data_IF_421678193414
#
_entry.id   IF_421678193414
#
_cell.length_a   1.000
_cell.length_b   1.000
_cell.length_c   1.000
_cell.angle_alpha   90.00
_cell.angle_beta   90.00
_cell.angle_gamma   90.00
#
_symmetry.space_group_name_H-M   'P 1'
#
loop_
_entity.id
_entity.type
_entity.pdbx_description
1 polymer ?
#
# COMPACT_ATOMS: atom_id res chain seq x y z
N UNK A 1 -5.41 -38.63 21.99
CA UNK A 1 -6.16 -37.97 21.15
C UNK A 1 -4.73 -36.80 20.41
N UNK A 2 -4.85 -36.98 18.80
CA UNK A 2 -3.58 -35.85 18.79
C UNK A 2 -4.29 -34.91 18.51
N UNK A 3 -3.43 -33.80 18.91
CA UNK A 3 -3.20 -32.50 18.89
C UNK A 3 -3.94 -31.88 17.28
N UNK A 4 -4.56 -31.45 16.76
CA UNK A 4 -4.45 -30.98 15.28
C UNK A 4 -3.59 -29.77 14.90
N UNK A 5 -2.61 -30.36 13.86
CA UNK A 5 -1.53 -29.12 13.75
C UNK A 5 -2.27 -28.40 12.55
N UNK A 6 -2.38 -26.84 12.05
CA UNK A 6 -2.43 -26.36 10.96
C UNK A 6 -1.60 -26.67 9.87
N UNK A 7 -2.24 -26.49 8.95
CA UNK A 7 -2.06 -27.15 7.78
C UNK A 7 -2.03 -25.57 6.64
N UNK A 8 -3.03 -24.79 7.10
CA UNK A 8 -2.76 -23.72 5.97
C UNK A 8 -2.87 -22.44 7.35
N UNK A 9 -1.79 -21.65 6.85
CA UNK A 9 -1.30 -20.48 7.97
C UNK A 9 -1.51 -18.57 7.38
N UNK A 10 -2.26 -18.12 8.22
CA UNK A 10 -2.29 -16.71 7.94
C UNK A 10 -2.10 -15.89 9.10
N UNK A 11 -1.08 -14.29 8.48
CA UNK A 11 -0.72 -13.21 9.25
C UNK A 11 -0.37 -12.01 8.17
N UNK A 12 -0.53 -10.86 9.01
CA UNK A 12 -0.61 -9.43 8.14
C UNK A 12 -1.95 -8.93 7.12
N UNK A 13 -1.85 -7.19 6.43
CA UNK A 13 -1.22 -6.47 7.34
C UNK A 13 -2.70 -6.18 8.17
N UNK A 14 -2.76 -5.56 9.31
CA UNK A 14 -4.00 -4.99 10.30
C UNK A 14 -4.74 -6.13 10.28
N UNK A 15 -4.83 -6.51 11.37
CA UNK A 15 -6.15 -7.50 12.33
C UNK A 15 -7.39 -7.39 12.31
N UNK A 16 -8.21 -7.01 11.53
CA UNK A 16 -9.78 -7.05 11.29
C UNK A 16 -9.90 -8.07 10.28
N UNK A 17 -9.37 -7.84 9.08
CA UNK A 17 -9.95 -8.71 8.08
C UNK A 17 -10.23 -10.41 8.37
N UNK A 18 -8.53 -10.66 8.68
CA UNK A 18 -8.43 -12.15 9.42
C UNK A 18 -8.89 -12.45 10.73
N UNK A 19 -9.35 -12.01 10.98
CA UNK A 19 -10.45 -11.82 12.89
C UNK A 19 -11.51 -12.25 12.35
N UNK A 20 -12.24 -11.31 11.84
CA UNK A 20 -13.59 -11.23 11.47
C UNK A 20 -13.87 -12.30 10.46
N UNK A 21 -13.38 -12.71 9.36
CA UNK A 21 -13.59 -14.27 8.71
C UNK A 21 -13.40 -15.14 9.80
N UNK A 22 -12.30 -15.47 11.04
CA UNK A 22 -12.86 -16.85 11.79
C UNK A 22 -12.99 -16.58 12.87
N UNK A 23 -13.73 -15.41 13.56
CA UNK A 23 -14.73 -15.16 14.58
C UNK A 23 -16.74 -15.58 13.83
N UNK A 24 -16.89 -14.81 12.45
CA UNK A 24 -17.87 -15.46 11.95
C UNK A 24 -18.39 -16.36 11.72
N UNK A 25 -17.45 -17.43 11.20
CA UNK A 25 -17.87 -19.08 10.29
C UNK A 25 -17.19 -19.70 11.33
N UNK A 26 -16.64 -19.63 12.74
CA UNK A 26 -15.76 -20.72 13.87
C UNK A 26 -14.99 -21.81 13.45
N UNK A 27 -14.20 -21.38 12.20
CA UNK A 27 -12.98 -21.69 11.60
C UNK A 27 -11.73 -21.83 12.59
N UNK A 28 -11.32 -22.88 12.92
CA UNK A 28 -9.71 -22.93 13.77
C UNK A 28 -8.41 -22.48 12.90
N UNK A 29 -8.49 -21.17 12.93
CA UNK A 29 -7.30 -20.18 12.13
C UNK A 29 -6.26 -19.75 13.04
N UNK A 30 -4.52 -19.81 12.09
CA UNK A 30 -3.33 -18.77 12.43
C UNK A 30 -2.51 -19.40 11.02
N UNK A 31 -1.55 -18.25 11.16
CA UNK A 31 -0.22 -18.49 10.38
C UNK A 31 0.22 -17.11 9.65
N UNK A 32 0.72 -17.51 8.13
CA UNK A 32 1.24 -16.77 7.54
C UNK A 32 2.77 -16.14 7.63
N UNK A 33 3.31 -15.55 6.63
CA UNK A 33 4.49 -14.44 6.53
C UNK A 33 3.90 -13.71 5.66
N UNK A 34 3.63 -12.07 5.87
CA UNK A 34 3.72 -11.07 5.16
C UNK A 34 4.63 -10.27 5.39
N UNK A 35 5.56 -10.93 4.64
CA UNK A 35 7.34 -10.06 4.14
C UNK A 35 7.95 -10.76 3.47
N UNK A 36 8.04 -9.67 2.37
CA UNK A 36 9.61 -10.10 1.36
C UNK A 36 10.68 -9.76 2.39
N UNK A 37 11.35 -10.76 2.75
CA UNK A 37 12.51 -10.61 3.74
C UNK A 37 12.63 -11.48 4.57
N UNK A 38 11.58 -12.08 5.21
CA UNK A 38 11.08 -13.15 6.44
C UNK A 38 11.97 -14.83 5.54
N UNK A 39 11.63 -15.15 4.20
CA UNK A 39 11.67 -16.09 3.82
C UNK A 39 13.28 -16.33 3.31
N UNK A 40 13.92 -15.28 2.79
CA UNK A 40 15.06 -15.59 2.90
C UNK A 40 15.94 -15.84 4.29
N UNK A 41 16.20 -17.05 4.63
CA UNK A 41 16.02 -18.09 5.79
C UNK A 41 15.86 -18.36 6.02
N UNK A 42 14.47 -18.51 6.27
CA UNK A 42 13.62 -19.66 6.97
C UNK A 42 13.11 -21.45 6.23
N UNK A 43 13.56 -22.23 6.89
CA UNK A 43 13.41 -23.39 6.39
C UNK A 43 11.66 -23.48 6.02
N UNK A 44 11.32 -23.83 4.96
CA UNK A 44 10.04 -24.14 4.67
C UNK A 44 9.84 -25.63 5.42
N UNK A 45 8.73 -25.92 6.11
CA UNK A 45 8.54 -27.22 6.39
C UNK A 45 8.11 -28.04 5.55
N UNK A 46 8.67 -29.31 5.36
CA UNK A 46 8.71 -29.64 3.97
C UNK A 46 7.52 -30.56 4.20
N UNK A 47 6.71 -30.47 5.10
CA UNK A 47 5.09 -30.71 5.18
C UNK A 47 4.28 -29.82 4.73
N UNK A 48 4.59 -28.61 4.74
CA UNK A 48 3.24 -27.46 4.38
C UNK A 48 3.57 -27.76 2.85
N UNK A 49 1.92 -28.84 2.84
CA UNK A 49 1.06 -29.02 1.05
C UNK A 49 0.34 -27.73 0.15
N UNK A 50 0.49 -26.40 0.82
CA UNK A 50 -0.05 -25.51 0.32
C UNK A 50 -0.04 -24.53 0.97
N UNK A 51 0.01 -23.20 0.09
CA UNK A 51 0.71 -21.86 0.59
C UNK A 51 -0.22 -20.92 -0.45
N UNK A 52 -0.34 -19.84 0.63
CA UNK A 52 -1.68 -18.71 -0.48
C UNK A 52 -0.34 -17.27 -0.03
N UNK A 53 -0.08 -16.73 -0.95
CA UNK A 53 0.62 -15.22 -1.02
C UNK A 53 -0.80 -14.54 -1.17
N UNK A 54 -1.85 -14.25 -0.21
CA UNK A 54 -2.56 -12.99 -0.06
C UNK A 54 -2.01 -11.48 -0.34
N UNK A 55 -3.11 -10.85 -0.87
CA UNK A 55 -2.96 -9.35 -1.01
C UNK A 55 -1.49 -9.08 -1.48
N UNK A 56 -1.19 -10.01 -2.70
CA UNK A 56 -0.43 -9.12 -3.23
C UNK A 56 -1.30 -9.96 -5.40
N UNK A 57 -0.70 -8.47 -5.72
CA UNK A 57 -1.28 -8.88 -7.42
C UNK A 57 0.09 -9.38 -8.08
N UNK A 58 -0.10 -10.32 -8.96
CA UNK A 58 1.05 -10.94 -9.77
C UNK A 58 1.62 -9.98 -10.87
N UNK A 59 0.41 -8.65 -11.38
CA UNK A 59 1.06 -7.56 -11.61
C UNK A 59 2.03 -6.94 -11.33
N UNK A 60 2.16 -6.77 -9.43
CA UNK A 60 2.84 -6.13 -8.54
C UNK A 60 4.34 -7.08 -8.28
N UNK A 61 3.80 -8.65 -8.29
CA UNK A 61 5.25 -8.96 -7.60
C UNK A 61 4.86 -10.49 -8.99
N UNK A 62 5.30 -10.43 -9.67
CA UNK A 62 5.38 -11.60 -10.36
C UNK A 62 6.17 -12.93 -10.47
N UNK A 63 7.64 -12.73 -9.05
CA UNK A 63 8.48 -13.72 -8.86
C UNK A 63 7.79 -15.23 -8.45
N UNK A 64 8.22 -16.00 -8.96
CA UNK A 64 7.98 -17.21 -8.40
C UNK A 64 9.04 -17.35 -7.45
N UNK A 65 7.54 -18.37 -6.52
CA UNK A 65 8.43 -18.34 -4.88
C UNK A 65 8.87 -19.71 -4.94
N UNK A 66 7.65 -20.96 -5.44
CA UNK A 66 7.18 -22.18 -5.40
C UNK A 66 6.06 -22.28 -6.04
N UNK A 67 5.66 -23.39 -6.79
CA UNK A 67 4.29 -23.75 -7.38
C UNK A 67 3.14 -24.21 -6.93
N UNK A 68 3.49 -24.01 -5.02
CA UNK A 68 2.27 -24.20 -4.42
C UNK A 68 1.59 -22.79 -4.21
N UNK A 69 2.54 -21.62 -4.47
CA UNK A 69 2.04 -20.35 -4.08
C UNK A 69 1.04 -20.11 -4.84
N UNK A 70 0.00 -20.11 -4.35
CA UNK A 70 -1.23 -18.89 -5.49
C UNK A 70 -1.23 -17.45 -4.91
N UNK A 71 -1.67 -16.85 -5.92
CA UNK A 71 -1.33 -15.20 -5.77
C UNK A 71 -3.17 -15.16 -5.79
N UNK A 72 -3.62 -14.26 -4.35
CA UNK A 72 -4.81 -13.93 -4.87
C UNK A 72 -5.12 -12.81 -5.58
N UNK A 73 -4.26 -11.95 -6.20
CA UNK A 73 -4.66 -10.34 -6.14
C UNK A 73 -4.50 -9.53 -4.71
N UNK A 74 -4.86 -7.72 -5.45
CA UNK A 74 -4.50 -7.32 -3.96
C UNK A 74 -6.19 -7.36 -3.37
N UNK A 75 -6.66 -7.46 -1.61
CA UNK A 75 -7.43 -7.05 -1.26
C UNK A 75 -7.81 -5.78 -0.73
N UNK A 76 -8.89 -5.25 -1.68
CA UNK A 76 -9.70 -3.97 -1.19
C UNK A 76 -10.41 -4.03 -0.12
N UNK A 77 -11.15 -3.04 0.58
CA UNK A 77 -11.48 -3.03 1.48
C UNK A 77 -12.20 -1.82 1.07
N UNK A 78 -13.45 -2.00 0.59
CA UNK A 78 -14.27 -0.69 0.22
C UNK A 78 -14.75 0.07 1.34
N UNK A 79 -13.78 0.96 1.62
CA UNK A 79 -14.27 2.13 2.67
C UNK A 79 -15.03 3.09 2.02
N UNK A 80 -16.20 2.73 2.46
CA UNK A 80 -17.63 3.49 1.40
C UNK A 80 -17.51 4.79 1.69
N UNK A 81 -16.66 5.81 0.46
CA UNK A 81 -16.57 6.83 1.14
C UNK A 81 -17.58 7.77 1.08
N UNK A 82 -18.86 7.49 1.29
CA UNK A 82 -20.43 8.05 1.68
C UNK A 82 -20.73 7.99 2.93
N UNK A 83 -19.71 7.15 3.94
CA UNK A 83 -19.86 7.18 5.48
C UNK A 83 -19.93 8.76 5.93
N UNK A 84 -20.98 9.57 6.93
CA UNK A 84 -21.15 10.44 6.90
C UNK A 84 -19.84 11.33 7.82
N UNK A 85 -19.65 12.28 7.11
CA UNK A 85 -18.19 12.91 7.95
C UNK A 85 -17.01 12.17 7.40
N UNK A 86 -16.47 11.43 6.25
CA UNK A 86 -15.37 10.88 6.01
C UNK A 86 -15.18 11.15 4.63
N UNK A 87 -15.92 12.84 4.13
CA UNK A 87 -15.61 13.18 2.58
C UNK A 87 -14.42 14.12 3.39
N UNK A 88 -13.71 14.35 2.07
CA UNK A 88 -12.96 15.90 2.25
C UNK A 88 -13.81 17.23 2.50
N UNK A 89 -13.05 17.86 3.16
CA UNK A 89 -13.42 18.88 4.05
C UNK A 89 -13.51 20.51 2.57
N UNK A 90 -14.78 21.29 2.79
CA UNK A 90 -14.71 22.07 2.18
C UNK A 90 -13.52 22.76 1.73
N UNK A 91 -12.99 23.23 3.03
CA UNK A 91 -11.62 23.85 3.28
C UNK A 91 -10.82 23.35 2.07
N UNK A 92 -10.63 21.75 2.34
CA UNK A 92 -9.39 21.14 1.59
C UNK A 92 -10.05 21.44 -0.04
N UNK A 93 -11.12 21.41 -0.63
CA UNK A 93 -11.98 21.69 -1.62
C UNK A 93 -11.27 22.70 -2.25
N UNK A 94 -11.71 23.61 -1.35
CA UNK A 94 -11.67 25.21 -2.17
C UNK A 94 -10.08 25.73 -1.83
N UNK A 95 -9.19 24.86 -1.32
CA UNK A 95 -7.77 24.65 -1.22
C UNK A 95 -7.52 24.24 -2.84
N UNK A 96 -7.45 23.07 -2.98
CA UNK A 96 -7.17 22.32 -3.71
C UNK A 96 -7.51 23.51 -5.38
N UNK A 97 -9.08 23.31 -5.30
CA UNK A 97 -9.69 23.97 -6.79
C UNK A 97 -9.78 22.63 -7.93
N UNK A 98 -9.06 23.29 -9.03
CA UNK A 98 -9.56 22.28 -10.54
C UNK A 98 -7.86 21.65 -10.82
N UNK A 99 -6.72 21.83 -9.66
CA UNK A 99 -5.64 21.61 -10.26
C UNK A 99 -4.88 20.27 -9.28
N UNK A 100 -4.01 19.97 -10.08
CA UNK A 100 -3.41 18.04 -9.58
C UNK A 100 -2.35 18.79 -8.31
N UNK A 101 -2.14 17.88 -7.73
CA UNK A 101 -1.71 18.00 -6.34
C UNK A 101 -0.58 17.03 -5.62
N UNK A 102 0.08 17.29 -4.78
CA UNK A 102 1.08 16.45 -4.36
C UNK A 102 0.13 15.85 -2.54
N UNK A 103 0.53 14.28 -2.62
CA UNK A 103 -0.06 14.03 -1.56
C UNK A 103 1.32 13.11 -0.70
N UNK A 104 1.13 13.60 0.95
CA UNK A 104 1.91 13.30 1.68
C UNK A 104 1.76 12.28 2.79
N UNK A 105 1.89 11.35 3.03
CA UNK A 105 1.42 10.15 3.21
C UNK A 105 2.71 9.44 4.68
N UNK A 106 2.95 10.24 5.41
CA UNK A 106 4.16 9.66 6.69
C UNK A 106 3.79 8.70 7.23
N UNK A 107 2.67 7.74 6.98
CA UNK A 107 2.42 6.40 7.60
C UNK A 107 2.07 6.67 9.15
N UNK A 108 2.73 5.65 9.57
CA UNK A 108 2.16 6.04 11.56
C UNK A 108 3.49 5.70 12.33
N UNK A 109 4.53 6.23 11.69
CA UNK A 109 6.62 5.68 12.43
C UNK A 109 6.67 6.82 12.56
N UNK A 110 6.82 7.16 13.72
CA UNK A 110 7.61 8.73 13.42
C UNK A 110 8.37 9.22 12.90
N UNK A 111 8.77 9.97 12.32
CA UNK A 111 9.55 10.80 11.67
C UNK A 111 10.35 11.53 12.71
N UNK A 112 11.97 11.84 12.32
CA UNK A 112 12.78 12.54 12.63
C UNK A 112 12.24 14.30 12.20
N UNK A 113 12.66 15.07 13.22
CA UNK A 113 12.12 16.35 13.05
C UNK A 113 11.36 16.78 11.49
N UNK A 114 10.25 16.31 12.36
CA UNK A 114 8.90 16.42 12.00
C UNK A 114 8.51 17.44 10.78
N UNK A 115 8.61 18.59 11.48
CA UNK A 115 8.65 19.91 10.95
C UNK A 115 9.16 20.16 9.68
N UNK A 116 10.94 19.76 9.73
CA UNK A 116 11.38 19.56 8.51
C UNK A 116 11.13 18.74 7.23
N UNK A 117 11.49 17.77 7.61
CA UNK A 117 10.69 16.92 7.12
C UNK A 117 9.21 17.20 5.92
N UNK A 118 8.42 17.85 6.49
CA UNK A 118 7.10 17.91 5.72
C UNK A 118 7.72 19.46 5.21
N UNK A 119 8.41 20.48 5.64
CA UNK A 119 8.97 21.32 4.75
C UNK A 119 9.35 21.12 4.18
N UNK A 120 10.81 20.17 3.90
CA UNK A 120 11.29 19.41 2.25
C UNK A 120 10.30 18.93 1.17
N UNK A 121 9.41 18.70 1.93
CA UNK A 121 8.59 18.26 1.05
C UNK A 121 7.34 19.29 0.20
N UNK A 122 7.32 20.44 1.06
CA UNK A 122 6.35 21.79 0.81
C UNK A 122 7.18 22.23 -0.23
N UNK A 123 8.24 22.85 0.43
CA UNK A 123 9.43 23.32 -0.52
C UNK A 123 9.90 22.47 -1.90
N UNK A 124 9.92 21.19 -2.11
CA UNK A 124 10.14 20.84 -3.33
C UNK A 124 8.69 20.97 -4.04
N UNK A 125 7.33 20.90 -3.54
CA UNK A 125 6.00 21.00 -4.28
C UNK A 125 5.85 22.53 -4.64
N UNK A 126 6.20 23.51 -3.88
CA UNK A 126 6.14 24.86 -4.29
C UNK A 126 6.77 25.18 -5.31
N UNK A 127 7.96 24.58 -5.41
CA UNK A 127 8.75 25.00 -6.66
C UNK A 127 8.58 24.36 -7.56
N UNK A 128 7.65 23.41 -7.93
CA UNK A 128 6.68 23.22 -8.88
C UNK A 128 5.39 23.37 -9.51
N UNK A 129 4.98 24.98 -8.66
CA UNK A 129 3.97 25.03 -8.69
C UNK A 129 2.46 24.19 -8.05
N UNK A 130 2.66 23.26 -7.74
CA UNK A 130 1.67 21.94 -6.92
C UNK A 130 1.92 22.54 -5.36
N UNK A 131 0.40 22.24 -5.34
CA UNK A 131 0.10 21.78 -4.00
C UNK A 131 0.23 20.65 -3.16
N UNK A 132 0.59 20.36 -1.97
CA UNK A 132 1.06 19.36 -1.21
C UNK A 132 -0.36 19.51 -0.15
N UNK A 133 -1.03 18.24 -0.16
CA UNK A 133 -1.99 17.73 1.04
C UNK A 133 -0.97 17.06 1.81
N UNK A 134 -0.91 16.93 3.37
CA UNK A 134 -0.26 16.07 4.02
C UNK A 134 -1.47 15.86 5.01
N UNK A 135 -1.18 14.18 5.38
CA UNK A 135 -2.62 13.85 5.73
C UNK A 135 -1.78 13.64 7.77
N UNK A 136 -2.25 14.24 8.46
CA UNK A 136 -2.12 13.82 9.92
C UNK A 136 -2.10 12.59 10.39
N UNK A 137 -1.10 12.15 11.27
CA UNK A 137 -1.01 10.67 11.58
C UNK A 137 -0.07 11.39 12.42
N UNK A 138 0.18 10.02 14.02
CA UNK A 138 1.32 9.62 14.86
C UNK A 138 2.65 9.84 14.10
N UNK A 139 2.88 9.76 12.87
CA UNK A 139 4.19 10.36 12.52
C UNK A 139 4.64 11.76 12.57
N UNK A 140 3.98 12.38 12.27
CA UNK A 140 3.93 13.89 11.80
C UNK A 140 4.23 14.55 13.55
N UNK A 141 3.70 13.73 14.66
CA UNK A 141 3.95 14.04 16.26
C UNK A 141 4.23 15.66 16.49
N UNK A 142 4.13 16.64 16.96
CA UNK A 142 5.03 17.96 17.48
C UNK A 142 5.29 18.86 15.99
N UNK A 143 4.66 17.97 14.80
CA UNK A 143 5.16 19.01 13.47
C UNK A 143 4.26 20.15 13.83
N UNK A 144 5.04 21.63 13.77
CA UNK A 144 4.29 22.81 13.66
C UNK A 144 4.86 23.05 12.16
N UNK A 145 3.39 23.68 11.22
CA UNK A 145 3.34 23.73 9.87
C UNK A 145 2.32 24.51 9.60
N UNK A 146 2.73 26.07 9.30
CA UNK A 146 1.71 26.79 8.66
C UNK A 146 2.30 27.38 7.28
N UNK A 147 1.98 26.95 6.42
CA UNK A 147 2.03 27.17 4.93
C UNK A 147 0.55 27.54 4.08
N UNK A 148 0.59 28.44 3.22
CA UNK A 148 -0.49 28.53 3.04
C UNK A 148 -0.36 27.59 0.62
N UNK A 149 0.88 26.76 1.02
CA UNK A 149 0.71 25.75 -0.13
C UNK A 149 0.87 24.38 0.32
N UNK A 150 0.40 24.41 1.91
CA UNK A 150 0.34 22.80 2.52
C UNK A 150 -1.19 23.12 2.97
N UNK A 151 -1.66 21.88 2.61
CA UNK A 151 -3.20 21.56 3.71
C UNK A 151 -2.64 20.16 4.66
N UNK A 152 -2.72 20.49 5.96
CA UNK A 152 -2.58 19.79 6.70
C UNK A 152 -4.35 19.00 7.07
N UNK A 153 -4.74 17.92 6.31
CA UNK A 153 -5.59 17.42 6.80
C UNK A 153 -5.39 16.49 7.28
N UNK A 154 -7.03 15.92 7.96
CA UNK A 154 -6.92 14.28 8.68
C UNK A 154 -7.10 13.48 8.30
N UNK A 155 -7.96 12.12 8.73
CA UNK A 155 -7.77 11.24 7.73
C UNK A 155 -9.07 11.22 6.66
N UNK A 156 -8.21 11.43 5.64
CA UNK A 156 -8.96 11.22 4.04
C UNK A 156 -9.22 9.73 3.52
N UNK A 157 -9.82 9.36 2.68
CA UNK A 157 -10.67 8.53 1.72
C UNK A 157 -9.13 8.25 0.65
N UNK A 158 -8.18 7.11 0.87
CA UNK A 158 -6.92 6.75 -0.14
C UNK A 158 -7.64 7.10 -1.58
N UNK A 159 -8.70 6.47 -1.68
CA UNK A 159 -9.29 5.82 -3.24
C UNK A 159 -9.92 7.20 -3.53
N UNK A 160 -10.78 8.08 -2.84
CA UNK A 160 -10.70 9.63 -3.68
C UNK A 160 -9.34 10.46 -3.74
N UNK A 161 -8.45 10.44 -2.42
CA UNK A 161 -7.25 10.94 -2.53
C UNK A 161 -6.52 10.70 -3.72
N UNK A 162 -6.35 9.39 -4.04
CA UNK A 162 -5.09 8.88 -5.40
C UNK A 162 -5.78 9.02 -6.56
N UNK A 163 -6.92 8.92 -6.30
CA UNK A 163 -7.77 9.02 -7.70
C UNK A 163 -7.44 10.86 -8.69
N UNK A 164 -6.48 11.50 -7.57
CA UNK A 164 -6.93 13.01 -7.59
C UNK A 164 -5.47 13.42 -7.92
N UNK A 165 -4.59 12.90 -7.30
CA UNK A 165 -2.90 13.91 -7.35
C UNK A 165 -2.37 13.41 -8.20
N UNK A 166 -1.22 14.16 -8.52
CA UNK A 166 0.20 13.98 -9.44
C UNK A 166 0.81 13.19 -8.93
N UNK A 167 1.11 12.99 -7.89
CA UNK A 167 1.50 11.88 -6.79
C UNK A 167 1.39 11.95 -5.77
N UNK A 168 2.09 10.45 -5.52
CA UNK A 168 1.77 10.30 -3.69
C UNK A 168 3.12 9.96 -3.15
N UNK A 169 3.07 10.39 -1.92
CA UNK A 169 4.64 10.55 -0.95
C UNK A 169 4.39 9.48 -0.02
N UNK A 170 5.14 8.50 0.27
CA UNK A 170 4.67 7.59 1.38
C UNK A 170 5.85 6.59 1.80
N UNK A 171 5.85 6.08 2.73
CA UNK A 171 7.01 4.99 2.87
C UNK A 171 6.79 3.90 2.26
N UNK A 172 5.91 3.14 1.25
CA UNK A 172 5.74 2.25 0.08
C UNK A 172 5.32 1.17 1.36
N UNK A 173 4.22 1.22 1.88
CA UNK A 173 4.01 0.21 2.44
C UNK A 173 2.68 -0.45 1.50
N UNK A 174 2.43 -1.97 1.60
CA UNK A 174 1.78 -2.44 0.46
C UNK A 174 -0.34 -2.09 0.82
N UNK A 175 -0.55 -1.53 1.15
CA UNK A 175 -1.67 -0.69 1.46
C UNK A 175 -1.63 0.45 0.77
N UNK A 176 -0.69 1.07 0.81
CA UNK A 176 -0.85 2.31 0.17
C UNK A 176 -0.36 2.05 -1.53
N UNK A 177 0.64 1.85 -1.50
CA UNK A 177 0.92 1.42 -2.80
C UNK A 177 -0.04 0.47 -3.60
N UNK A 178 -0.73 -0.67 -3.20
CA UNK A 178 -2.08 -1.32 -3.51
C UNK A 178 -2.80 -0.85 -4.23
N UNK A 179 -3.91 0.90 -3.58
CA UNK A 179 -4.46 1.65 -4.21
C UNK A 179 -3.67 2.65 -4.92
N UNK A 180 -2.40 3.05 -4.94
CA UNK A 180 -2.37 3.93 -5.82
C UNK A 180 -1.72 3.12 -7.29
N UNK A 181 -1.37 1.76 -7.15
CA UNK A 181 -1.02 0.94 -8.35
C UNK A 181 -2.88 1.11 -9.05
N UNK A 182 -3.80 0.78 -8.34
CA UNK A 182 -5.08 0.31 -8.52
C UNK A 182 -5.50 1.70 -9.16
N UNK A 183 -5.36 2.67 -8.45
CA UNK A 183 -5.57 4.56 -8.82
C UNK A 183 -5.10 5.25 -10.51
N UNK A 184 -4.11 4.51 -10.76
CA UNK A 184 -2.67 5.29 -11.70
C UNK A 184 -1.95 5.80 -11.51
N UNK A 185 -1.91 5.80 -9.96
CA UNK A 185 -1.08 7.02 -9.20
C UNK A 185 0.81 6.73 -8.91
N UNK A 186 1.45 8.00 -9.78
CA UNK A 186 2.69 7.33 -9.69
C UNK A 186 3.39 7.79 -7.90
N UNK A 187 4.07 7.12 -7.22
CA UNK A 187 4.29 6.33 -6.24
C UNK A 187 5.93 7.16 -6.19
N UNK A 188 6.17 7.85 -4.95
CA UNK A 188 7.62 8.45 -4.52
C UNK A 188 7.53 7.54 -3.31
N UNK A 189 8.92 7.07 -3.08
CA UNK A 189 8.10 5.66 -1.97
C UNK A 189 9.74 6.60 -0.82
N UNK A 190 9.60 6.07 0.39
CA UNK A 190 10.55 6.62 1.61
C UNK A 190 10.61 5.85 2.07
N UNK A 191 11.67 4.70 1.54
CA UNK A 191 11.42 3.24 2.28
C UNK A 191 11.82 3.57 3.76
N UNK A 192 11.45 2.62 5.12
CA UNK A 192 12.00 2.75 6.51
C UNK A 192 11.97 1.39 6.62
N UNK A 193 11.46 0.87 6.22
CA UNK A 193 11.45 -0.50 6.38
C UNK A 193 11.87 -1.78 5.84
N UNK A 194 12.72 -2.94 5.69
CA UNK A 194 12.64 -4.00 4.84
C UNK A 194 12.09 -4.19 3.86
N UNK A 195 10.28 -4.09 4.01
CA UNK A 195 9.32 -4.76 2.78
C UNK A 195 9.21 -3.50 2.26
N UNK A 196 9.49 -2.31 2.72
CA UNK A 196 9.01 -0.87 1.81
C UNK A 196 10.22 -0.49 1.20
N UNK A 197 11.37 -0.99 1.23
CA UNK A 197 12.43 -1.26 0.62
C UNK A 197 12.17 -1.99 -0.82
N UNK A 198 12.03 -3.61 -0.21
CA UNK A 198 11.67 -4.54 -1.35
C UNK A 198 10.68 -4.08 -2.30
N UNK A 199 9.66 -3.46 -1.65
CA UNK A 199 8.43 -2.50 -2.57
C UNK A 199 8.88 -1.70 -3.46
N UNK A 200 9.63 -0.99 -2.91
CA UNK A 200 10.68 0.54 -3.24
C UNK A 200 11.35 0.36 -5.06
N UNK A 201 12.38 -0.99 -4.63
CA UNK A 201 12.49 -1.94 -5.70
C UNK A 201 11.53 -2.33 -6.72
N UNK A 202 10.28 -2.87 -6.61
CA UNK A 202 9.44 -3.33 -7.54
C UNK A 202 8.45 -2.01 -7.96
N UNK A 203 8.05 -0.81 -7.69
CA UNK A 203 7.87 0.04 -8.08
C UNK A 203 8.98 1.48 -9.41
N UNK A 204 9.96 0.82 -8.95
CA UNK A 204 11.21 1.43 -10.24
C UNK A 204 11.13 0.29 -11.15
N UNK A 205 11.19 -1.01 -10.81
CA UNK A 205 10.88 -1.72 -12.07
C UNK A 205 9.93 -2.19 -12.93
N UNK A 206 8.64 -1.88 -12.34
CA UNK A 206 7.74 -1.62 -12.53
C UNK A 206 7.61 0.06 -13.84
N UNK A 207 8.58 0.98 -13.52
CA UNK A 207 8.16 2.34 -13.81
C UNK A 207 7.24 2.85 -13.53
N UNK A 208 6.55 2.59 -12.41
CA UNK A 208 4.92 2.98 -12.12
C UNK A 208 5.83 4.43 -10.82
N UNK A 209 6.94 3.97 -9.92
CA UNK A 209 7.31 5.02 -8.88
C UNK A 209 8.88 5.33 -9.22
N UNK A 210 9.18 5.88 -8.40
CA UNK A 210 10.75 6.28 -7.54
C UNK A 210 11.02 5.95 -6.16
N UNK A 211 12.07 6.27 -5.55
CA UNK A 211 12.40 6.10 -4.12
C UNK A 211 13.54 6.92 -4.08
N UNK A 212 13.49 7.58 -2.43
CA UNK A 212 14.31 8.36 -1.92
C UNK A 212 15.24 7.68 -1.29
N UNK A 213 16.44 8.37 -1.03
CA UNK A 213 17.81 7.82 -0.26
C UNK A 213 17.09 7.91 1.17
N UNK A 214 17.06 6.69 1.92
CA UNK A 214 16.72 6.79 3.42
C UNK A 214 17.57 7.26 4.26
N UNK A 215 18.36 8.19 3.92
CA UNK A 215 19.80 8.82 4.67
C UNK A 215 19.35 10.19 4.85
N UNK A 216 17.97 10.57 5.11
CA UNK A 216 17.46 12.18 4.78
C UNK A 216 17.18 13.15 3.61
N UNK A 217 16.09 12.79 3.25
CA UNK A 217 15.38 13.15 2.30
C UNK A 217 15.47 15.10 2.25
N UNK A 218 16.05 16.18 1.01
CA UNK A 218 15.89 17.40 1.30
C UNK A 218 15.14 17.82 0.27
N UNK A 219 14.91 19.22 0.45
CA UNK A 219 13.51 19.43 -0.93
C UNK A 219 14.72 19.72 -1.90
N UNK A 220 15.59 19.64 -2.90
CA UNK A 220 16.25 19.50 -3.73
C UNK A 220 15.64 18.05 -4.23
N UNK A 221 16.79 16.83 -3.16
CA UNK A 221 16.21 15.59 -3.53
C UNK A 221 14.87 15.16 -4.02
N UNK A 222 13.86 15.62 -2.91
CA UNK A 222 12.93 15.47 -3.02
C UNK A 222 11.86 16.00 -4.62
N UNK A 223 12.47 17.35 -4.82
CA UNK A 223 12.00 18.16 -6.09
C UNK A 223 12.60 17.15 -7.39
N UNK A 224 13.66 16.72 -7.52
CA UNK A 224 14.46 16.13 -8.30
C UNK A 224 13.97 14.90 -8.05
N UNK A 225 13.78 13.97 -7.60
CA UNK A 225 12.57 13.08 -7.42
C UNK A 225 11.41 13.07 -8.52
N UNK A 226 10.71 14.11 -7.92
CA UNK A 226 9.28 14.49 -8.48
C UNK A 226 9.47 14.51 -10.06
N UNK A 227 10.68 15.54 -10.60
CA UNK A 227 10.41 16.16 -12.06
C UNK A 227 11.16 15.37 -13.14
N UNK A 228 12.35 14.55 -12.43
CA UNK A 228 13.32 13.55 -13.37
C UNK A 228 12.83 12.41 -13.51
N UNK A 229 12.20 11.95 -12.26
CA UNK A 229 11.94 10.71 -12.23
C UNK A 229 9.95 10.06 -12.07
N UNK A 230 9.48 10.98 -11.88
CA UNK A 230 8.01 10.74 -11.52
C UNK A 230 7.16 11.41 -11.88
N UNK A 231 6.81 12.52 -12.32
CA UNK A 231 5.88 13.20 -12.94
C UNK A 231 6.29 13.62 -14.36
N UNK A 232 6.28 11.95 -15.09
CA UNK A 232 6.85 11.90 -16.54
C UNK A 232 5.44 11.60 -17.38
N UNK A 233 5.40 11.76 -18.55
CA UNK A 233 3.88 11.28 -19.10
C UNK A 233 4.27 9.78 -19.27
N UNK A 234 5.67 9.29 -19.70
CA UNK A 234 5.69 7.50 -19.41
C UNK A 234 5.65 6.61 -18.36
N UNK A 235 5.48 7.86 -17.45
CA UNK A 235 4.80 7.18 -15.97
C UNK A 235 3.96 6.81 -15.56
N UNK A 236 2.83 7.85 -15.77
CA UNK A 236 1.71 8.12 -15.80
C UNK A 236 1.04 7.20 -16.63
N UNK A 237 1.49 6.69 -18.01
CA UNK A 237 0.95 5.86 -18.96
C UNK A 237 1.21 4.59 -18.71
N UNK A 238 2.32 4.01 -17.87
CA UNK A 238 2.60 2.92 -17.50
C UNK A 238 1.99 2.74 -15.77
N UNK A 239 1.38 3.40 -15.24
CA UNK A 239 0.28 3.52 -14.19
C UNK A 239 -0.98 3.55 -14.58
N UNK A 240 -1.42 3.79 -15.37
CA UNK A 240 -3.02 3.69 -16.40
C UNK A 240 -3.19 2.43 -16.77
N UNK A 241 -1.86 1.39 -17.68
CA UNK A 241 -1.81 0.41 -18.20
C UNK A 241 -1.93 -0.75 -16.80
N UNK A 242 -0.86 -0.58 -15.39
CA UNK A 242 -0.96 -1.56 -14.46
C UNK A 242 -2.31 -1.53 -13.86
N UNK A 243 -3.34 0.19 -13.84
CA UNK A 243 -4.21 0.04 -13.13
C UNK A 243 -5.08 -0.71 -13.57
N UNK A 244 -5.33 -0.86 -14.84
CA UNK A 244 -6.20 -0.95 -15.75
C UNK A 244 -6.32 -3.03 -15.25
N UNK A 245 -5.38 -3.61 -15.93
CA UNK A 245 -4.84 -4.93 -15.02
C UNK A 245 -5.49 -5.07 -13.61
N UNK A 246 -5.19 -4.49 -12.60
CA UNK A 246 -5.38 -4.40 -11.73
C UNK A 246 -6.79 -4.75 -11.01
N UNK A 247 -7.62 -3.33 -11.86
CA UNK A 247 -8.92 -3.33 -11.58
C UNK A 247 -10.23 -4.51 -11.95
N UNK A 248 -9.43 -5.08 -12.84
CA UNK A 248 -10.21 -6.32 -12.85
C UNK A 248 -9.50 -7.67 -12.30
N UNK A 249 -9.10 -7.58 -11.33
CA UNK A 249 -8.47 -8.58 -10.09
C UNK A 249 -9.51 -8.20 -9.14
N UNK A 250 -10.80 -9.27 -8.80
CA UNK A 250 -11.00 -9.55 -7.86
C UNK A 250 -10.07 -10.49 -6.76
N UNK A 251 -9.53 -9.76 -5.96
CA UNK A 251 -8.25 -10.39 -4.98
C UNK A 251 -9.72 -11.18 -3.56
N UNK A 252 -10.46 -10.81 -3.41
CA UNK A 252 -10.95 -11.28 -2.32
C UNK A 252 -11.93 -12.13 -2.93
N UNK A 253 -12.35 -12.71 -3.95
CA UNK A 253 -12.88 -13.65 -4.52
C UNK A 253 -12.48 -14.41 -4.49
N UNK A 254 -10.96 -14.11 -5.56
CA UNK A 254 -9.84 -15.36 -5.46
C UNK A 254 -9.03 -15.79 -4.56
N UNK A 255 -9.39 -15.15 -2.74
CA UNK A 255 -8.89 -15.76 -2.30
C UNK A 255 -9.88 -16.35 -1.71
N UNK A 256 -11.03 -16.40 -1.06
CA UNK A 256 -12.16 -17.36 -0.70
C UNK A 256 -12.41 -18.64 -1.77
N UNK A 257 -11.84 -18.62 -2.68
CA UNK A 257 -11.96 -19.52 -4.02
C UNK A 257 -11.20 -20.23 -4.19
N UNK A 258 -9.26 -19.85 -3.52
CA UNK A 258 -8.45 -20.39 -3.41
C UNK A 258 -8.84 -21.23 -1.84
N UNK A 259 -9.21 -20.65 -0.50
CA UNK A 259 -9.31 -21.31 0.68
C UNK A 259 -10.28 -22.37 0.44
N UNK A 260 -11.54 -22.24 -0.37
CA UNK A 260 -12.37 -23.22 -0.30
C UNK A 260 -11.81 -24.51 -1.11
N UNK A 261 -11.22 -24.12 -2.12
CA UNK A 261 -10.79 -25.19 -3.04
C UNK A 261 -9.34 -26.04 -1.91
N UNK A 262 -8.77 -25.44 -1.24
CA UNK A 262 -7.97 -26.18 -0.43
C UNK A 262 -8.17 -26.87 0.88
N UNK A 263 -9.97 -26.78 1.42
CA UNK A 263 -10.71 -26.62 2.55
C UNK A 263 -11.36 -28.41 1.96
N UNK A 264 -11.84 -27.84 0.81
CA UNK A 264 -12.78 -29.53 0.32
C UNK A 264 -11.45 -30.77 -0.09
N UNK A 265 -10.09 -30.26 -0.14
CA UNK A 265 -8.95 -30.86 -0.65
C UNK A 265 -8.77 -32.17 0.70
N UNK A 266 -8.61 -31.33 1.77
CA UNK A 266 -8.82 -32.11 2.90
C UNK A 266 -9.85 -32.90 4.12
N UNK A 267 -10.76 -32.28 3.39
CA UNK A 267 -12.23 -32.68 3.97
C UNK A 267 -12.78 -33.34 2.83
N UNK A 268 -13.13 -34.71 2.73
CA UNK A 268 -14.05 -35.32 1.79
C UNK A 268 -15.37 -35.40 1.87
N UNK A 269 -16.38 -35.06 1.39
CA UNK A 269 -17.84 -34.97 1.73
C UNK A 269 -17.73 -36.43 2.63
N UNK A 270 -18.45 -36.28 3.58
CA UNK A 270 -18.82 -37.72 4.41
C UNK A 270 -19.70 -38.90 4.05
N UNK A 271 -18.77 -39.46 4.27
CA UNK A 271 -19.62 -40.85 3.91
C UNK A 271 -20.82 -41.52 5.35
#
# INVERSE_FOLDING_TARGET
MRRARPDLIVTGFRQRAAAVVAEDYALPCATVCLRRGALRGMRLDGNARHLVRLASSARFDDTPIDSRVAVSGFLFHDSHPQAPGRGPSDALLRFLGAEPFIALLPGSTPVTQATQYVRHHLDAAEALGLRLVVQRTAALEGADVDAPHAFLADTLPHDWLLARVAAVISPGRIGVVARALRAGCPILAEPRTRDDHDHARRLLALGVGAALDPHGPDATSVRRMLTERLLLPPVRERCAALAAGITMEDGSETAVDIIERRARGHYPPGN
#
